data_IF_781924367040
#
_entry.id   IF_781924367040
#
_cell.length_a   1.000
_cell.length_b   1.000
_cell.length_c   1.000
_cell.angle_alpha   90.00
_cell.angle_beta   90.00
_cell.angle_gamma   90.00
#
_symmetry.space_group_name_H-M   'P 1'
#
loop_
_entity.id
_entity.type
_entity.pdbx_description
1 polymer ?
#
# COMPACT_ATOMS: atom_id res chain seq x y z
N UNK A 1 11.71 -23.67 -3.88
CA UNK A 1 12.78 -22.73 -4.62
C UNK A 1 12.42 -21.77 -3.83
N UNK A 2 13.08 -20.68 -3.53
CA UNK A 2 13.10 -19.40 -3.02
C UNK A 2 12.01 -18.39 -3.55
N UNK A 3 12.04 -18.89 -4.86
CA UNK A 3 11.23 -17.44 -5.20
C UNK A 3 10.06 -17.81 -5.45
N UNK A 4 9.30 -18.65 -5.24
CA UNK A 4 7.93 -19.54 -5.05
C UNK A 4 7.74 -18.81 -3.73
N UNK A 5 8.50 -18.91 -2.79
CA UNK A 5 7.99 -18.25 -1.54
C UNK A 5 8.12 -17.28 -2.26
N UNK A 6 8.87 -16.70 -2.36
CA UNK A 6 9.12 -14.93 -3.25
C UNK A 6 7.28 -14.17 -3.24
N UNK A 7 6.78 -15.09 -4.27
CA UNK A 7 6.10 -14.62 -5.13
C UNK A 7 4.42 -14.90 -4.21
N UNK A 8 4.57 -15.35 -2.89
CA UNK A 8 3.71 -15.28 -2.15
C UNK A 8 3.74 -14.04 -1.08
N UNK A 9 5.11 -14.07 -0.64
CA UNK A 9 5.68 -13.06 -0.09
C UNK A 9 6.35 -11.29 -0.38
N UNK A 10 6.22 -11.56 -2.02
CA UNK A 10 6.53 -10.67 -2.37
C UNK A 10 7.03 -9.49 -2.63
N UNK A 11 7.52 -8.32 -2.30
CA UNK A 11 6.72 -7.26 -2.51
C UNK A 11 6.11 -6.48 -3.85
N UNK A 12 5.01 -5.89 -3.49
CA UNK A 12 4.55 -5.23 -5.07
C UNK A 12 5.22 -4.65 -5.87
N UNK A 13 5.41 -4.52 -7.00
CA UNK A 13 5.40 -3.79 -7.98
C UNK A 13 4.60 -3.33 -8.91
N UNK A 14 4.97 -1.86 -9.34
CA UNK A 14 4.11 -1.19 -10.16
C UNK A 14 3.55 -2.16 -11.40
N UNK A 15 4.47 -2.93 -12.01
CA UNK A 15 3.97 -3.42 -13.46
C UNK A 15 2.73 -5.05 -12.98
N UNK A 16 2.38 -4.91 -11.54
CA UNK A 16 1.75 -6.14 -10.95
C UNK A 16 0.21 -6.29 -10.90
N UNK A 17 -0.31 -5.03 -11.34
CA UNK A 17 -1.19 -4.49 -11.09
C UNK A 17 -1.50 -3.15 -12.58
N UNK A 18 -2.57 -3.60 -13.11
CA UNK A 18 -2.84 -1.96 -14.10
C UNK A 18 -2.77 -0.26 -13.77
N UNK A 19 -2.16 0.16 -13.95
CA UNK A 19 -1.81 1.67 -13.05
C UNK A 19 -1.85 2.48 -13.89
N UNK A 20 -2.72 3.68 -13.54
CA UNK A 20 -2.39 5.09 -14.29
C UNK A 20 -2.10 6.44 -13.41
N UNK A 21 -1.22 7.25 -14.52
CA UNK A 21 -0.40 8.36 -13.62
C UNK A 21 -1.19 9.06 -12.84
N UNK A 22 -0.91 9.58 -11.72
CA UNK A 22 -1.31 10.70 -11.14
C UNK A 22 -1.99 12.03 -12.59
N UNK A 23 -3.00 12.13 -12.29
CA UNK A 23 -3.47 13.19 -13.20
C UNK A 23 -2.79 14.84 -12.90
N UNK A 24 -3.17 15.55 -14.00
CA UNK A 24 -2.37 16.85 -13.72
C UNK A 24 -3.62 17.90 -12.95
N UNK A 25 -4.72 17.35 -12.48
CA UNK A 25 -5.23 17.84 -11.20
C UNK A 25 -5.27 17.16 -9.82
N UNK A 26 -4.65 18.18 -9.37
CA UNK A 26 -3.98 17.17 -7.88
C UNK A 26 -3.96 18.69 -7.22
N UNK A 27 -3.45 18.14 -5.44
CA UNK A 27 -3.84 18.80 -4.51
C UNK A 27 -2.25 18.02 -3.43
N UNK A 28 -1.60 19.08 -2.95
CA UNK A 28 -0.30 18.48 -2.23
C UNK A 28 -0.97 19.09 -1.04
N UNK A 29 -0.59 17.70 0.10
CA UNK A 29 -0.36 18.78 1.78
C UNK A 29 0.72 17.57 2.45
N UNK A 30 1.03 18.20 3.67
CA UNK A 30 2.09 17.29 4.31
C UNK A 30 1.33 16.39 5.29
N UNK A 31 2.25 15.50 5.90
CA UNK A 31 1.33 14.54 6.15
C UNK A 31 2.19 14.36 7.42
N UNK A 32 2.25 14.89 8.88
CA UNK A 32 2.82 14.48 10.06
C UNK A 32 2.70 12.81 10.71
N UNK A 33 3.75 12.38 10.28
CA UNK A 33 3.63 10.83 11.28
C UNK A 33 4.70 10.72 10.91
N UNK A 34 4.77 10.10 11.94
CA UNK A 34 6.16 8.93 12.26
C UNK A 34 5.80 7.95 12.30
N UNK A 35 6.48 7.27 11.81
CA UNK A 35 6.70 6.13 11.50
C UNK A 35 7.83 4.81 11.65
N UNK A 36 7.52 3.43 12.35
CA UNK A 36 8.63 2.61 13.05
C UNK A 36 9.49 1.94 11.53
N UNK A 37 10.34 1.65 11.81
CA UNK A 37 10.98 0.41 10.77
C UNK A 37 9.79 -0.39 10.38
N UNK A 38 9.56 -1.05 11.39
CA UNK A 38 8.60 -2.35 11.23
C UNK A 38 7.56 -1.37 10.19
N UNK A 39 7.05 -0.78 11.05
CA UNK A 39 5.61 -0.34 9.73
C UNK A 39 6.36 0.32 8.30
N UNK A 40 7.46 1.10 8.62
CA UNK A 40 7.95 1.70 6.91
C UNK A 40 8.32 0.32 5.93
N UNK A 41 8.57 -1.45 6.50
CA UNK A 41 8.88 -2.44 5.81
C UNK A 41 8.07 -2.89 5.53
N UNK A 42 6.79 -2.51 5.80
CA UNK A 42 4.79 -3.26 5.73
C UNK A 42 4.49 -2.62 4.71
N UNK A 43 4.76 -1.34 4.67
CA UNK A 43 4.56 -0.26 3.21
C UNK A 43 5.55 -0.95 2.33
N UNK A 44 6.77 -1.44 2.82
CA UNK A 44 7.03 -1.50 1.41
C UNK A 44 7.00 -2.98 0.96
N UNK A 45 6.13 -3.82 1.23
CA UNK A 45 5.45 -5.06 0.94
C UNK A 45 4.47 -4.51 -0.25
N UNK A 46 3.54 -3.35 0.06
CA UNK A 46 2.77 -3.25 -0.97
C UNK A 46 1.40 -4.36 -0.86
N UNK A 47 0.92 -4.34 -1.94
CA UNK A 47 -0.45 -5.09 -1.70
C UNK A 47 -0.73 -5.01 -3.20
N UNK A 48 -1.08 -6.27 -3.03
CA UNK A 48 -1.86 -6.96 -4.82
C UNK A 48 -3.06 -7.32 -4.34
N UNK A 49 -3.91 -6.85 -5.04
CA UNK A 49 -5.37 -6.93 -4.62
C UNK A 49 -5.70 -8.76 -4.84
N UNK A 50 -6.21 -8.98 -4.22
CA UNK A 50 -6.68 -10.70 -4.10
C UNK A 50 -8.11 -10.94 -4.51
N UNK A 51 -8.87 -9.91 -4.25
CA UNK A 51 -10.47 -9.90 -4.82
C UNK A 51 -11.23 -8.79 -4.81
N UNK A 52 -12.60 -9.05 -6.00
CA UNK A 52 -12.92 -7.62 -6.03
C UNK A 52 -12.86 -6.82 -4.80
N UNK A 53 -13.05 -6.90 -3.35
CA UNK A 53 -13.27 -6.71 -2.40
C UNK A 53 -12.03 -5.44 -2.42
N UNK A 54 -11.02 -5.93 -2.68
CA UNK A 54 -9.59 -5.28 -2.25
C UNK A 54 -9.62 -4.00 -3.44
N UNK A 55 -10.04 -2.69 -2.76
CA UNK A 55 -10.24 -1.89 -3.46
C UNK A 55 -8.89 -1.04 -3.87
N UNK A 56 -7.46 -1.48 -3.66
CA UNK A 56 -6.46 -0.78 -3.40
C UNK A 56 -5.49 -1.75 -3.78
N UNK A 57 -4.62 -1.13 -5.01
CA UNK A 57 -3.10 -1.39 -5.02
C UNK A 57 -1.92 -0.71 -4.99
N UNK A 58 -1.64 -1.36 -3.74
CA UNK A 58 -0.28 0.23 -3.62
C UNK A 58 0.91 -0.64 -3.69
N UNK A 59 2.17 0.26 -3.99
CA UNK A 59 3.56 -0.28 -3.94
C UNK A 59 4.20 1.03 -3.38
N UNK A 60 5.80 0.70 -3.50
CA UNK A 60 7.00 1.43 -2.90
C UNK A 60 8.05 1.79 -4.25
N UNK A 61 8.21 2.55 -4.49
CA UNK A 61 9.50 2.48 -5.30
C UNK A 61 10.19 3.80 -4.79
N UNK A 62 11.21 3.62 -4.09
CA UNK A 62 12.32 4.49 -3.42
C UNK A 62 11.32 4.57 -1.90
N UNK A 63 11.23 6.07 -1.52
CA UNK A 63 10.78 6.28 -0.70
C UNK A 63 9.14 7.15 -0.82
N UNK A 64 8.35 6.58 -2.41
CA UNK A 64 7.53 6.90 -2.57
C UNK A 64 6.24 5.51 -2.77
N UNK A 65 5.40 5.76 -1.76
CA UNK A 65 4.40 5.01 -1.85
C UNK A 65 3.50 5.54 -3.22
N UNK A 66 2.50 4.66 -4.11
CA UNK A 66 1.91 4.80 -4.50
C UNK A 66 0.55 3.85 -4.85
N UNK A 67 -0.29 4.79 -4.64
CA UNK A 67 -1.75 4.51 -4.06
C UNK A 67 -2.54 4.44 -5.47
N UNK A 68 -3.22 3.47 -5.89
CA UNK A 68 -4.16 2.63 -6.97
C UNK A 68 -5.08 2.51 -6.83
N UNK A 69 -6.50 3.02 -7.23
CA UNK A 69 -7.99 1.74 -7.18
C UNK A 69 -7.64 0.84 -8.07
N UNK A 70 -7.66 0.06 -7.27
CA UNK A 70 -7.94 -1.89 -7.94
C UNK A 70 -8.70 -1.99 -9.39
N UNK A 71 -9.71 -1.37 -9.35
CA UNK A 71 -10.77 -1.77 -10.63
C UNK A 71 -9.99 -0.56 -11.76
N UNK A 72 -9.77 0.37 -11.62
CA UNK A 72 -9.36 1.45 -12.86
C UNK A 72 -8.16 1.41 -12.56
N UNK A 73 -6.71 1.50 -11.87
CA UNK A 73 -5.73 2.02 -12.26
C UNK A 73 -5.47 3.37 -11.40
N UNK A 74 -6.60 4.28 -11.43
CA UNK A 74 -6.52 5.25 -11.41
C UNK A 74 -5.31 5.68 -9.93
N UNK A 75 -4.35 6.65 -10.13
CA UNK A 75 -3.62 6.99 -8.59
C UNK A 75 -4.42 7.97 -7.90
N UNK A 76 -4.73 7.85 -6.83
CA UNK A 76 -5.29 8.34 -5.87
C UNK A 76 -4.27 9.13 -4.81
N UNK A 77 -3.38 8.45 -4.55
CA UNK A 77 -2.54 9.28 -3.59
C UNK A 77 -1.03 8.78 -3.75
N UNK A 78 -0.02 9.53 -4.06
CA UNK A 78 1.36 9.95 -3.75
C UNK A 78 1.96 10.08 -2.42
N UNK A 79 2.60 8.92 -1.89
CA UNK A 79 3.17 9.41 -0.42
C UNK A 79 4.53 9.88 -0.48
N UNK A 80 5.44 10.74 -0.60
CA UNK A 80 6.74 10.97 -0.65
C UNK A 80 7.23 11.10 1.18
N UNK A 81 7.67 10.21 1.28
CA UNK A 81 8.20 9.81 2.86
C UNK A 81 9.62 10.64 3.57
N UNK A 82 10.03 11.17 4.03
CA UNK A 82 10.83 11.76 4.53
C UNK A 82 11.09 11.81 6.11
N UNK A 83 12.12 12.19 6.29
CA UNK A 83 13.62 11.88 7.40
C UNK A 83 12.60 12.48 8.54
N UNK A 84 12.02 13.58 8.32
CA UNK A 84 11.84 14.31 9.13
C UNK A 84 10.16 14.76 9.84
N UNK A 85 9.81 13.32 9.25
CA UNK A 85 8.13 13.02 9.23
C UNK A 85 7.39 14.18 9.19
N UNK A 86 7.49 15.21 7.64
CA UNK A 86 6.42 15.80 7.14
C UNK A 86 6.75 15.13 5.54
N UNK A 87 6.15 14.07 5.49
CA UNK A 87 5.73 13.46 4.44
C UNK A 87 4.73 14.57 3.69
N UNK A 88 5.45 14.22 2.04
CA UNK A 88 4.63 14.98 1.32
C UNK A 88 3.73 14.29 0.35
N UNK A 89 2.72 14.46 0.53
CA UNK A 89 1.42 14.14 -0.22
C UNK A 89 0.79 14.50 -1.68
N UNK A 90 1.04 14.02 -2.82
CA UNK A 90 -0.13 14.29 -3.49
C UNK A 90 -1.48 13.52 -3.43
N UNK A 91 -2.36 14.29 -3.90
CA UNK A 91 -4.00 13.24 -3.81
C UNK A 91 -4.85 13.81 -4.97
N UNK A 92 -5.24 13.26 -5.64
CA UNK A 92 -6.04 13.30 -7.12
C UNK A 92 -7.10 14.11 -7.01
N UNK A 93 -7.45 15.65 -7.93
CA UNK A 93 -8.41 16.14 -8.08
C UNK A 93 -9.07 15.97 -9.29
N UNK A 94 -9.00 15.15 -10.57
CA UNK A 94 -9.51 14.73 -11.05
C UNK A 94 -11.20 14.51 -10.75
N UNK A 95 -11.97 15.21 -11.05
CA UNK A 95 -13.45 14.53 -10.70
C UNK A 95 -13.99 13.24 -11.22
N UNK A 96 -13.42 12.54 -12.70
CA UNK A 96 -14.03 11.62 -13.42
C UNK A 96 -13.23 10.35 -12.67
N UNK A 97 -12.39 10.51 -11.78
CA UNK A 97 -11.45 9.73 -11.02
C UNK A 97 -12.05 9.78 -9.52
N UNK A 98 -11.58 10.84 -9.05
CA UNK A 98 -11.70 10.88 -7.28
C UNK A 98 -12.52 11.80 -6.90
N UNK A 99 -13.67 11.61 -6.20
CA UNK A 99 -14.67 12.40 -5.95
C UNK A 99 -14.60 13.88 -4.19
N UNK A 100 -13.26 13.07 -3.70
CA UNK A 100 -12.92 14.09 -2.26
C UNK A 100 -12.16 15.26 -2.93
N UNK A 101 -12.63 16.36 -2.26
CA UNK A 101 -12.31 18.10 -2.64
C UNK A 101 -11.81 18.25 -1.13
N UNK A 102 -11.39 17.48 -0.42
CA UNK A 102 -11.11 18.15 0.98
C UNK A 102 -10.49 17.20 1.50
N UNK A 103 -8.53 18.47 1.60
CA UNK A 103 -7.73 18.31 2.30
C UNK A 103 -7.89 17.48 3.69
N UNK A 104 -8.77 18.04 4.59
CA UNK A 104 -9.11 17.16 5.81
C UNK A 104 -9.39 16.27 5.81
N UNK A 105 -10.17 15.45 4.86
CA UNK A 105 -10.90 14.12 4.40
C UNK A 105 -9.63 13.69 4.29
N UNK A 106 -8.79 13.86 3.16
CA UNK A 106 -7.90 13.01 2.87
C UNK A 106 -6.91 12.71 3.70
N UNK A 107 -7.13 13.84 4.63
CA UNK A 107 -5.84 12.93 5.96
C UNK A 107 -6.65 12.48 6.53
N UNK A 108 -7.76 12.27 6.75
CA UNK A 108 -8.19 10.82 7.84
C UNK A 108 -8.17 9.83 7.15
N UNK A 109 -8.44 9.87 5.66
CA UNK A 109 -9.12 8.65 4.62
C UNK A 109 -7.56 7.81 4.97
N UNK A 110 -6.59 8.62 4.54
CA UNK A 110 -5.16 8.51 4.15
C UNK A 110 -4.43 8.09 5.15
N UNK A 111 -5.02 8.56 6.35
CA UNK A 111 -4.24 7.80 7.86
C UNK A 111 -4.96 6.74 7.82
N UNK A 112 -6.71 6.75 7.98
CA UNK A 112 -6.94 5.23 8.18
C UNK A 112 -6.33 3.87 6.84
N UNK A 113 -5.82 4.13 5.86
CA UNK A 113 -5.54 3.60 5.10
C UNK A 113 -4.14 3.34 5.64
N UNK A 114 -3.70 3.97 5.81
CA UNK A 114 -2.06 3.45 6.09
C UNK A 114 -2.05 2.36 7.63
N UNK A 115 -3.19 2.99 8.08
CA UNK A 115 -3.12 2.03 9.58
C UNK A 115 -3.30 0.97 9.02
N UNK A 116 -4.28 0.53 8.54
CA UNK A 116 -4.86 -0.38 7.95
C UNK A 116 -3.75 -1.47 6.93
N UNK A 117 -2.75 -0.30 6.23
CA UNK A 117 -1.62 -0.90 5.29
C UNK A 117 -0.88 -1.60 6.02
N UNK A 118 -0.45 -0.95 7.09
CA UNK A 118 0.90 -0.86 7.79
C UNK A 118 0.42 -3.08 8.58
N UNK A 119 -0.80 -2.63 8.83
CA UNK A 119 -1.63 -4.41 9.38
C UNK A 119 -1.54 -5.17 8.22
N UNK A 120 -2.02 -4.79 7.57
CA UNK A 120 -2.76 -6.12 5.98
C UNK A 120 -2.11 -6.51 5.53
N UNK A 121 -0.80 -6.17 5.33
CA UNK A 121 0.53 -6.65 4.29
C UNK A 121 0.83 -7.90 5.48
N UNK A 122 1.16 -7.56 6.83
CA UNK A 122 1.98 -8.21 7.62
C UNK A 122 0.81 -8.92 8.26
N UNK A 123 -0.64 -8.73 8.32
CA UNK A 123 -1.30 -9.73 9.08
C UNK A 123 -1.50 -10.85 7.65
N UNK A 124 -1.95 -10.58 6.37
CA UNK A 124 -1.75 -11.43 5.16
C UNK A 124 -0.32 -12.08 5.18
N UNK A 125 0.67 -11.69 5.38
CA UNK A 125 1.97 -12.93 5.64
C UNK A 125 1.93 -13.48 6.46
N UNK A 126 1.54 -12.95 7.87
CA UNK A 126 1.39 -13.87 8.92
C UNK A 126 0.25 -14.93 8.84
N UNK A 127 -0.50 -14.64 8.34
CA UNK A 127 -1.95 -15.71 7.76
C UNK A 127 -1.42 -16.74 6.88
N UNK A 128 -0.81 -16.15 5.90
CA UNK A 128 0.03 -17.21 4.89
C UNK A 128 0.85 -18.12 5.78
N UNK A 129 1.60 -17.75 6.49
CA UNK A 129 2.50 -18.22 7.23
C UNK A 129 2.27 -19.20 8.01
N UNK A 130 1.44 -18.84 8.22
CA UNK A 130 0.52 -19.72 9.68
C UNK A 130 0.09 -21.11 9.13
N UNK A 131 -0.60 -20.87 8.00
CA UNK A 131 -1.20 -21.85 7.26
C UNK A 131 0.05 -23.14 6.64
N UNK A 132 1.36 -22.38 5.84
CA UNK A 132 1.97 -22.73 5.48
C UNK A 132 2.96 -23.57 6.57
N UNK A 133 3.35 -22.36 7.69
CA UNK A 133 4.12 -23.27 9.05
C UNK A 133 3.58 -24.51 9.51
N UNK A 134 1.82 -24.38 9.66
CA UNK A 134 0.80 -25.58 10.31
C UNK A 134 1.23 -26.63 9.34
N UNK A 135 1.11 -26.56 8.09
CA UNK A 135 1.56 -27.44 7.43
C UNK A 135 2.74 -28.28 7.15
N UNK A 136 3.69 -27.36 7.69
CA UNK A 136 5.17 -27.77 8.32
C UNK A 136 5.80 -28.68 9.23
N UNK A 137 5.54 -27.65 10.45
CA UNK A 137 5.08 -28.23 11.76
C UNK A 137 4.10 -29.61 12.04
N UNK A 138 3.13 -29.37 11.68
CA UNK A 138 2.12 -30.82 11.42
C UNK A 138 3.13 -31.79 10.58
N UNK A 139 3.58 -31.31 9.68
CA UNK A 139 4.53 -32.24 8.92
C UNK A 139 6.01 -32.59 9.79
N UNK A 140 6.63 -31.69 10.54
CA UNK A 140 7.61 -32.25 11.48
C UNK A 140 7.63 -30.73 12.17
N UNK A 141 7.34 -29.89 12.14
CA UNK A 141 7.46 -29.21 12.71
C UNK A 141 8.04 -27.78 13.05
N UNK A 142 8.07 -27.70 12.95
CA UNK A 142 8.35 -26.45 13.46
C UNK A 142 8.53 -25.47 14.54
#
# INVERSE_FOLDING_TARGET
MAEDRNDKARVALRDDWKTEPMPEQHESFVLKRTFSEAEMDALHCGHIPQAMEDKWFWYMEGSTLWAHRSWTGHCIYRVDFKEDNNHVVMVNRDPEQYRCTRIKEDIASLNKLLDRWIQTPYDHYEAWLSETCDALQKAGKV
#
